data_IF_173743773002
#
_entry.id   IF_173743773002
#
_cell.length_a   1.000
_cell.length_b   1.000
_cell.length_c   1.000
_cell.angle_alpha   90.00
_cell.angle_beta   90.00
_cell.angle_gamma   90.00
#
_symmetry.space_group_name_H-M   'P 1'
#
loop_
_entity.id
_entity.type
_entity.pdbx_description
1 polymer ?
#
# COMPACT_ATOMS: atom_id res chain seq x y z
N UNK A 1 -6.80 18.24 5.86
CA UNK A 1 -5.77 17.48 6.65
C UNK A 1 -6.40 15.87 5.45
N UNK A 2 -5.74 15.50 4.60
CA UNK A 2 -6.25 13.74 3.93
C UNK A 2 -6.35 13.13 5.01
N UNK A 3 -7.90 12.41 4.79
CA UNK A 3 -7.93 11.19 5.42
C UNK A 3 -8.67 10.08 4.48
N UNK A 4 -8.53 9.73 3.33
CA UNK A 4 -8.64 8.97 2.09
C UNK A 4 -7.99 9.70 1.12
N UNK A 5 -6.98 8.26 0.43
CA UNK A 5 -6.54 8.27 -1.18
C UNK A 5 -6.58 7.30 -1.38
N UNK A 6 -6.90 7.73 -2.70
CA UNK A 6 -7.13 6.77 -3.66
C UNK A 6 -5.99 6.68 -4.56
N UNK A 7 -5.66 5.42 -5.10
CA UNK A 7 -4.06 4.94 -5.85
C UNK A 7 -4.56 3.97 -6.85
N UNK A 8 -4.66 4.91 -8.04
CA UNK A 8 -4.88 3.75 -9.62
C UNK A 8 -3.54 4.37 -10.44
N UNK A 9 -3.25 2.98 -10.67
CA UNK A 9 -2.57 2.62 -11.55
C UNK A 9 -2.46 1.71 -12.69
N UNK A 10 -2.32 2.15 -14.23
CA UNK A 10 -2.42 1.18 -15.21
C UNK A 10 -1.25 0.73 -16.43
N UNK A 11 -0.33 2.31 -15.85
CA UNK A 11 0.64 2.09 -16.97
C UNK A 11 1.88 1.16 -15.99
N UNK A 12 2.11 1.58 -15.24
CA UNK A 12 3.47 0.96 -13.86
C UNK A 12 2.88 0.70 -12.42
N UNK A 13 3.26 -0.55 -12.30
CA UNK A 13 3.31 -0.59 -10.60
C UNK A 13 3.95 0.56 -9.77
N UNK A 14 3.05 0.76 -8.44
CA UNK A 14 3.96 1.61 -7.78
C UNK A 14 5.13 0.76 -7.10
N UNK A 15 6.19 1.68 -6.81
CA UNK A 15 7.63 1.02 -6.47
C UNK A 15 7.20 0.79 -4.36
N UNK A 16 7.33 0.14 -3.68
CA UNK A 16 7.60 -0.01 -2.58
C UNK A 16 8.23 0.98 -1.49
N UNK A 17 8.73 1.86 -2.36
CA UNK A 17 9.50 2.91 -2.09
C UNK A 17 7.45 4.46 -1.85
N UNK A 18 7.05 4.18 -2.81
CA UNK A 18 6.18 5.27 -2.80
C UNK A 18 4.99 5.46 -1.92
N UNK A 19 4.93 3.92 -1.73
CA UNK A 19 3.82 3.83 0.10
C UNK A 19 4.43 4.66 1.25
N UNK A 20 6.37 4.33 1.49
CA UNK A 20 7.01 4.62 2.27
C UNK A 20 6.48 6.75 2.31
N UNK A 21 6.89 6.88 1.14
CA UNK A 21 6.60 8.48 0.91
C UNK A 21 4.92 8.66 1.84
N UNK A 22 3.91 7.88 0.98
CA UNK A 22 2.79 8.11 1.84
C UNK A 22 2.32 8.28 3.12
N UNK A 23 2.84 7.12 3.81
CA UNK A 23 2.80 7.05 5.22
C UNK A 23 3.45 7.84 5.91
N UNK A 24 4.66 8.06 5.54
CA UNK A 24 4.94 9.79 6.15
C UNK A 24 4.20 11.30 6.16
N UNK A 25 4.01 11.05 4.93
CA UNK A 25 3.14 12.47 4.47
C UNK A 25 1.94 12.59 4.52
N UNK A 26 1.36 11.42 5.16
CA UNK A 26 -0.25 11.06 5.39
C UNK A 26 -0.70 10.76 6.46
N UNK A 27 0.36 10.88 7.61
CA UNK A 27 0.02 10.40 8.83
C UNK A 27 -1.10 9.65 9.49
N UNK A 28 -2.83 11.12 8.95
CA UNK A 28 -3.89 10.85 9.24
C UNK A 28 -4.92 10.34 8.45
N UNK A 29 -3.85 9.30 7.31
CA UNK A 29 -4.61 8.79 6.38
C UNK A 29 -5.52 7.35 7.16
N UNK A 30 -7.02 7.40 6.86
CA UNK A 30 -7.58 6.31 7.60
C UNK A 30 -8.28 5.24 6.28
N UNK A 31 -8.40 5.96 5.58
CA UNK A 31 -8.99 4.69 4.17
C UNK A 31 -7.95 5.07 3.24
N UNK A 32 -7.22 4.01 1.97
CA UNK A 32 -6.30 3.69 1.47
C UNK A 32 -7.21 2.78 0.35
N UNK A 33 -7.46 3.11 -0.78
CA UNK A 33 -8.10 2.00 -2.15
C UNK A 33 -6.80 2.37 -3.08
N UNK A 34 -6.49 0.68 -3.09
CA UNK A 34 -5.09 0.66 -4.21
C UNK A 34 -6.17 -0.56 -5.65
N UNK A 35 -5.87 0.14 -6.56
CA UNK A 35 -6.01 -0.69 -7.76
C UNK A 35 -4.87 -0.14 -8.57
N UNK A 36 -4.16 -1.44 -8.66
CA UNK A 36 -3.19 -1.99 -9.68
C UNK A 36 -3.29 -3.07 -10.67
N UNK A 37 -3.88 -3.18 -11.51
CA UNK A 37 -3.92 -4.48 -12.13
C UNK A 37 -2.81 -4.89 -13.32
N UNK A 38 -1.64 -4.03 -12.73
CA UNK A 38 -0.33 -4.95 -13.50
C UNK A 38 0.66 -6.11 -12.63
N UNK A 39 0.94 -6.61 -13.47
CA UNK A 39 2.15 -7.80 -12.76
C UNK A 39 3.10 -6.77 -12.72
N UNK A 40 3.74 -7.46 -11.42
CA UNK A 40 5.02 -6.89 -10.58
C UNK A 40 6.30 -7.10 -10.93
N UNK A 41 6.89 -6.60 -12.34
CA UNK A 41 8.07 -6.69 -12.71
C UNK A 41 9.19 -6.90 -12.17
N UNK A 42 9.30 -6.08 -10.70
CA UNK A 42 10.25 -6.94 -10.09
C UNK A 42 10.35 -7.46 -8.34
N UNK A 43 9.87 -8.91 -8.37
CA UNK A 43 10.18 -10.12 -7.68
C UNK A 43 11.25 -9.82 -7.03
N UNK A 44 11.67 -8.43 -6.62
CA UNK A 44 13.40 -8.19 -5.71
C UNK A 44 13.16 -8.84 -4.39
N UNK A 45 13.87 -9.83 -3.95
CA UNK A 45 13.59 -10.28 -3.63
C UNK A 45 14.96 -9.78 -1.68
N UNK A 46 14.50 -8.90 -2.00
CA UNK A 46 15.20 -7.66 -0.80
C UNK A 46 14.68 -7.99 0.57
N UNK A 47 15.16 -8.57 1.34
CA UNK A 47 15.32 -9.11 2.35
C UNK A 47 15.57 -7.87 3.36
N UNK A 48 14.86 -6.77 2.86
CA UNK A 48 14.60 -4.99 3.64
C UNK A 48 13.41 -5.23 4.10
N UNK A 49 13.50 -5.59 5.51
CA UNK A 49 12.56 -5.10 6.75
C UNK A 49 12.30 -3.58 6.67
N UNK A 50 11.32 -3.33 5.69
CA UNK A 50 10.50 -2.13 5.21
C UNK A 50 9.62 -2.17 6.02
N UNK A 51 9.27 -1.72 7.17
CA UNK A 51 8.01 -1.41 8.08
C UNK A 51 7.32 0.03 7.68
N UNK A 52 6.61 -0.25 6.87
CA UNK A 52 5.72 0.58 6.36
C UNK A 52 4.91 0.56 7.30
N UNK A 53 4.64 1.72 7.86
CA UNK A 53 3.32 2.25 9.24
C UNK A 53 2.50 3.10 8.70
N UNK A 54 1.42 2.42 8.41
CA UNK A 54 0.13 3.56 8.33
C UNK A 54 -0.64 3.38 9.79
N UNK A 55 -0.25 3.94 10.78
CA UNK A 55 -0.37 4.17 12.22
C UNK A 55 -2.13 4.11 12.25
N UNK A 56 -2.62 5.23 11.73
CA UNK A 56 -4.03 5.61 11.47
C UNK A 56 -5.34 4.56 10.37
N UNK A 57 -4.91 3.82 10.14
CA UNK A 57 -5.17 3.62 8.62
C UNK A 57 -6.42 2.50 8.94
N UNK A 58 -7.63 2.83 8.59
CA UNK A 58 -9.01 1.65 9.49
C UNK A 58 -9.20 0.93 8.14
N UNK A 59 -9.09 1.51 7.18
CA UNK A 59 -9.32 0.60 5.93
C UNK A 59 -8.22 0.36 4.78
N UNK A 60 -8.40 -0.89 4.22
CA UNK A 60 -7.91 -1.12 3.22
C UNK A 60 -8.65 -1.50 2.03
N UNK A 61 -8.63 -0.97 0.68
CA UNK A 61 -9.81 -1.93 -0.04
C UNK A 61 -8.70 -2.03 -1.29
N UNK A 62 -8.22 -3.21 -1.55
CA UNK A 62 -7.36 -3.50 -3.20
C UNK A 62 -8.78 -4.12 -3.67
N UNK A 63 -8.19 -3.38 -4.75
CA UNK A 63 -9.65 -3.81 -5.97
C UNK A 63 -8.63 -4.01 -7.33
N UNK A 64 -9.29 -4.61 -8.16
CA UNK A 64 -8.32 -5.25 -9.64
C UNK A 64 -7.05 -5.38 -9.18
N UNK A 65 -6.38 -5.96 -8.22
CA UNK A 65 -5.02 -5.58 -7.54
C UNK A 65 -4.14 -7.33 -8.04
N UNK A 66 -3.28 -6.59 -8.35
CA UNK A 66 -2.18 -8.17 -8.69
C UNK A 66 -1.80 -8.68 -8.02
N UNK A 67 -1.95 -10.34 -7.35
CA UNK A 67 -1.42 -11.27 -6.32
C UNK A 67 -0.13 -11.12 -5.80
N UNK A 68 1.02 -10.82 -6.25
CA UNK A 68 1.82 -10.70 -6.00
C UNK A 68 2.19 -9.44 -5.18
N UNK A 69 1.34 -8.21 -5.78
CA UNK A 69 1.79 -6.83 -5.11
C UNK A 69 0.22 -6.84 -4.34
N UNK A 70 -0.62 -7.29 -4.16
CA UNK A 70 -1.46 -7.40 -2.54
C UNK A 70 -0.50 -8.02 -1.55
N UNK A 71 0.26 -9.35 -1.66
CA UNK A 71 1.05 -9.59 -0.93
C UNK A 71 2.15 -8.76 -0.50
N UNK A 72 2.93 -8.08 -1.25
CA UNK A 72 4.20 -7.47 -1.00
C UNK A 72 3.44 -6.00 -0.17
N UNK A 73 2.61 -5.59 -0.51
CA UNK A 73 1.73 -4.38 0.67
C UNK A 73 1.67 -4.55 1.88
N UNK A 74 0.58 -6.47 1.76
CA UNK A 74 0.10 -6.80 3.13
C UNK A 74 1.40 -7.41 4.11
N UNK A 75 2.01 -7.67 3.26
CA UNK A 75 2.89 -8.27 4.14
C UNK A 75 4.28 -7.49 4.71
N UNK A 76 4.39 -6.54 4.26
CA UNK A 76 5.41 -5.50 4.68
C UNK A 76 4.90 -3.72 5.64
N UNK A 77 3.94 -4.55 5.50
CA UNK A 77 2.85 -2.73 6.19
C UNK A 77 2.39 -3.66 7.38
N UNK A 78 2.52 -2.72 8.58
CA UNK A 78 2.09 -2.24 9.88
C UNK A 78 0.89 -2.07 9.91
N UNK A 79 -0.40 -2.02 9.51
CA UNK A 79 -1.36 -1.84 10.21
C UNK A 79 -2.14 -1.84 11.41
N UNK A 80 -2.05 -1.29 12.68
CA UNK A 80 -2.17 -1.43 14.10
C UNK A 80 -3.93 -1.17 14.06
N UNK A 81 -4.65 -0.40 13.00
CA UNK A 81 -5.52 -0.37 13.32
C UNK A 81 -6.54 -0.38 12.18
N UNK A 82 -5.89 -1.25 11.18
CA UNK A 82 -7.10 -1.85 9.96
C UNK A 82 -8.12 -2.70 11.53
N UNK A 83 -9.49 -1.93 10.48
CA UNK A 83 -10.86 -2.60 10.87
C UNK A 83 -11.82 -3.82 9.68
N UNK A 84 -11.16 -3.01 8.32
CA UNK A 84 -11.58 -3.20 6.93
C UNK A 84 -10.60 -3.82 5.92
N UNK A 85 -10.57 -4.77 5.37
CA UNK A 85 -9.87 -4.74 4.09
C UNK A 85 -10.91 -5.54 3.27
#
# INVERSE_FOLDING_TARGET
>A
MVTKLLLYDDIQPFESSFFERVSRALPHLRTLDVMNGLEQQEKKTTTTTNNLEFINLTTLILFDIHLDYAEQLLCRTHLPCLVEL
#
